data_IF_588880561945
#
_entry.id   IF_588880561945
#
_cell.length_a   1.000
_cell.length_b   1.000
_cell.length_c   1.000
_cell.angle_alpha   90.00
_cell.angle_beta   90.00
_cell.angle_gamma   90.00
#
_symmetry.space_group_name_H-M   'P 1'
#
loop_
_entity.id
_entity.type
_entity.pdbx_description
1 polymer ?
#
# COMPACT_ATOMS: atom_id res chain seq x y z
N UNK A 1 -5.85 11.87 30.26
CA UNK A 1 -5.36 10.81 30.58
C UNK A 1 -6.09 10.49 32.13
N UNK A 2 -6.46 9.44 32.91
CA UNK A 2 -6.96 9.24 33.81
C UNK A 2 -6.02 8.80 34.53
N UNK A 3 -5.26 9.38 35.68
CA UNK A 3 -4.10 9.69 36.57
C UNK A 3 -4.68 8.17 37.33
N UNK A 4 -5.84 8.09 38.17
CA UNK A 4 -6.17 6.89 38.82
C UNK A 4 -5.99 5.87 38.51
N UNK A 5 -5.63 5.34 37.12
CA UNK A 5 -5.29 4.06 36.62
C UNK A 5 -3.83 3.47 36.33
N UNK A 6 -3.26 4.56 36.66
CA UNK A 6 -1.52 4.55 36.21
C UNK A 6 -0.63 3.90 37.68
N UNK A 7 -0.18 2.58 37.11
CA UNK A 7 0.61 1.90 38.24
C UNK A 7 1.54 2.46 39.18
N UNK A 8 2.08 3.96 38.94
CA UNK A 8 2.38 4.59 39.98
C UNK A 8 1.81 4.61 41.09
N UNK A 9 0.10 4.83 41.10
CA UNK A 9 -0.50 5.22 42.46
C UNK A 9 -0.42 3.75 43.16
N UNK A 10 -0.46 2.53 42.01
CA UNK A 10 -0.38 1.36 43.28
C UNK A 10 1.22 0.74 43.53
N UNK A 11 1.90 1.47 43.13
CA UNK A 11 3.57 1.69 43.89
C UNK A 11 3.84 2.67 44.60
N UNK A 12 3.30 3.28 45.40
CA UNK A 12 3.56 4.59 45.94
C UNK A 12 3.33 3.83 47.55
N UNK A 13 4.72 3.69 48.04
CA UNK A 13 5.14 3.07 49.11
C UNK A 13 5.95 2.05 48.84
N UNK A 14 6.04 1.61 47.71
CA UNK A 14 7.15 0.58 47.58
C UNK A 14 8.68 1.18 47.53
N UNK A 15 9.58 0.34 47.88
CA UNK A 15 11.02 0.70 47.68
C UNK A 15 11.58 1.33 46.45
N UNK A 16 11.23 0.40 45.41
CA UNK A 16 12.05 0.55 43.78
C UNK A 16 10.89 0.55 42.83
N UNK A 17 9.50 0.98 42.91
CA UNK A 17 8.59 1.19 41.73
C UNK A 17 8.84 0.50 40.87
N UNK A 18 9.06 -0.86 40.95
CA UNK A 18 9.17 -2.36 40.15
C UNK A 18 10.39 -2.23 39.52
N UNK A 19 11.49 -1.88 39.80
CA UNK A 19 12.76 -1.62 39.08
C UNK A 19 13.81 -2.49 39.54
N UNK A 20 13.28 -3.95 40.19
CA UNK A 20 13.89 -4.46 41.42
C UNK A 20 15.10 -3.68 41.82
N UNK A 21 16.05 -4.41 42.69
CA UNK A 21 16.69 -4.08 44.13
C UNK A 21 18.38 -3.58 43.90
N UNK A 22 18.94 -4.35 42.38
CA UNK A 22 20.44 -4.26 42.27
C UNK A 22 20.37 -3.31 40.92
N UNK A 23 19.54 -3.97 40.09
CA UNK A 23 19.61 -3.11 38.62
C UNK A 23 19.60 -1.81 38.59
N UNK A 24 18.10 -1.36 39.43
CA UNK A 24 17.14 -0.01 39.60
C UNK A 24 16.61 0.43 37.99
N UNK A 25 16.40 1.66 38.08
CA UNK A 25 15.75 2.36 36.95
C UNK A 25 17.36 3.65 36.63
N UNK A 26 18.19 3.17 36.37
CA UNK A 26 19.14 3.48 35.89
C UNK A 26 19.30 4.33 34.53
N UNK A 27 20.02 5.27 34.07
CA UNK A 27 19.90 6.67 33.18
C UNK A 27 20.59 5.66 31.59
N UNK A 28 20.89 5.98 30.23
CA UNK A 28 21.04 5.26 29.00
C UNK A 28 21.84 4.52 29.24
N UNK A 29 22.94 4.00 29.77
CA UNK A 29 24.05 3.33 30.53
C UNK A 29 23.12 1.92 30.41
N UNK A 30 22.19 1.91 31.21
CA UNK A 30 21.23 0.67 31.30
C UNK A 30 20.58 0.42 30.52
N UNK A 31 20.51 0.99 29.38
CA UNK A 31 19.47 0.56 28.36
C UNK A 31 20.84 0.71 27.07
N UNK A 32 21.84 0.50 27.39
CA UNK A 32 23.00 -0.01 26.45
C UNK A 32 23.35 1.50 25.03
N UNK A 33 22.88 2.57 25.59
CA UNK A 33 22.99 3.90 24.93
C UNK A 33 21.88 4.52 24.65
N UNK A 34 21.64 5.19 24.07
CA UNK A 34 20.94 6.31 23.43
C UNK A 34 19.70 6.43 22.09
N UNK A 35 19.22 5.95 22.38
CA UNK A 35 18.58 5.84 20.38
C UNK A 35 18.83 4.57 19.79
N UNK A 36 19.36 4.18 18.69
CA UNK A 36 20.09 3.40 18.00
C UNK A 36 21.58 2.88 18.47
N UNK A 37 22.03 3.70 19.37
CA UNK A 37 23.42 2.82 19.88
C UNK A 37 24.04 1.46 19.79
N UNK A 38 24.57 1.31 19.16
CA UNK A 38 25.07 -0.69 19.41
C UNK A 38 24.46 -1.47 18.43
N UNK A 39 24.13 -1.14 17.41
CA UNK A 39 23.15 -2.03 16.68
C UNK A 39 24.27 -2.92 15.46
N UNK A 40 24.91 -2.37 15.45
CA UNK A 40 26.70 -2.86 15.26
C UNK A 40 27.59 -3.17 16.19
N UNK A 41 27.42 -3.07 17.19
CA UNK A 41 28.26 -3.94 18.21
C UNK A 41 27.61 -4.96 19.28
N UNK A 42 27.24 -4.51 20.90
CA UNK A 42 26.16 -5.60 21.61
C UNK A 42 25.18 -5.37 21.29
N UNK A 43 24.19 -4.69 20.34
CA UNK A 43 22.56 -5.37 20.23
C UNK A 43 22.77 -5.78 18.42
N UNK A 44 24.01 -6.53 18.16
CA UNK A 44 24.12 -7.01 16.88
C UNK A 44 22.83 -7.73 16.67
N UNK A 45 23.19 -8.93 17.95
CA UNK A 45 21.90 -9.87 17.61
C UNK A 45 20.41 -9.83 17.45
N UNK A 46 20.24 -8.69 18.33
CA UNK A 46 18.74 -8.08 18.05
C UNK A 46 18.56 -7.57 16.78
N UNK A 47 19.17 -6.72 16.45
CA UNK A 47 19.51 -5.92 14.46
C UNK A 47 19.21 -7.09 13.58
N UNK A 48 20.39 -8.08 13.91
CA UNK A 48 19.55 -9.47 12.87
C UNK A 48 18.33 -9.99 13.11
N UNK A 49 18.03 -10.07 14.32
CA UNK A 49 16.41 -10.67 14.52
C UNK A 49 15.24 -9.65 14.38
N UNK A 50 15.55 -8.63 14.29
CA UNK A 50 14.52 -8.06 14.14
C UNK A 50 14.25 -7.22 13.14
N UNK A 51 15.68 -6.49 12.45
CA UNK A 51 15.71 -5.86 11.73
C UNK A 51 16.92 -5.94 10.19
N UNK A 52 17.10 -7.19 10.08
CA UNK A 52 18.15 -7.99 9.34
C UNK A 52 18.39 -6.85 7.69
N UNK A 53 17.43 -5.81 7.41
CA UNK A 53 18.00 -5.15 6.64
C UNK A 53 18.16 -3.52 6.79
N UNK A 54 18.41 -3.41 8.27
CA UNK A 54 19.07 -2.11 8.79
C UNK A 54 19.77 -1.47 8.38
N UNK A 55 20.83 -2.56 7.95
CA UNK A 55 22.67 -2.14 7.41
C UNK A 55 22.38 -2.46 5.97
N UNK A 56 22.75 -1.40 4.75
CA UNK A 56 22.52 -2.14 3.61
C UNK A 56 22.08 -0.63 3.08
N UNK A 57 22.48 -0.26 1.12
CA UNK A 57 21.90 0.14 0.17
C UNK A 57 21.11 -0.49 -0.76
N UNK A 58 19.92 -0.41 -1.19
CA UNK A 58 19.89 -0.51 -2.26
C UNK A 58 21.14 -0.19 -3.47
N UNK A 59 21.29 -0.97 -4.39
CA UNK A 59 22.07 -1.06 -5.07
C UNK A 59 21.94 0.08 -6.21
N UNK A 60 20.24 0.20 -6.83
CA UNK A 60 19.74 1.17 -7.59
C UNK A 60 18.68 1.78 -7.11
N UNK A 61 18.97 3.59 -6.69
CA UNK A 61 18.13 4.06 -6.34
C UNK A 61 17.87 5.35 -7.81
N UNK A 62 16.55 5.05 -8.40
CA UNK A 62 16.40 6.70 -9.43
C UNK A 62 16.48 7.75 -8.46
N UNK A 63 17.76 8.57 -9.61
CA UNK A 63 17.21 10.17 -9.18
C UNK A 63 15.93 10.91 -9.14
N UNK A 64 15.27 10.10 -9.91
CA UNK A 64 13.74 10.74 -9.99
C UNK A 64 12.80 9.55 -9.66
N UNK A 65 11.53 9.92 -8.86
CA UNK A 65 10.41 9.50 -8.95
C UNK A 65 9.68 8.90 -10.16
N UNK A 66 9.43 7.35 -10.50
CA UNK A 66 8.41 7.49 -11.39
C UNK A 66 7.03 8.06 -11.42
N UNK A 67 6.20 8.61 -12.33
CA UNK A 67 5.14 8.85 -12.27
C UNK A 67 3.77 7.54 -11.63
N UNK A 68 3.67 7.94 -10.97
CA UNK A 68 1.80 6.71 -10.12
C UNK A 68 1.16 6.83 -11.10
N UNK A 69 1.29 5.81 -11.81
CA UNK A 69 0.11 5.29 -12.67
C UNK A 69 -0.85 4.83 -11.64
N UNK A 70 -1.65 5.42 -11.74
CA UNK A 70 -3.20 4.69 -10.73
C UNK A 70 -4.11 3.53 -12.02
N UNK A 71 -3.59 2.03 -11.69
CA UNK A 71 -4.41 0.91 -11.90
C UNK A 71 -5.50 0.78 -11.34
N UNK A 72 -6.28 0.18 -12.36
CA UNK A 72 -7.95 -0.38 -11.82
C UNK A 72 -7.83 -1.59 -12.07
N UNK A 73 -9.16 -2.89 -11.09
CA UNK A 73 -9.40 -4.11 -11.42
C UNK A 73 -10.45 -4.22 -12.14
N UNK A 74 -11.08 -4.97 -12.74
CA UNK A 74 -12.05 -5.69 -13.37
C UNK A 74 -13.59 -5.59 -12.17
N UNK A 75 -12.87 -6.01 -10.80
CA UNK A 75 -14.09 -5.89 -9.73
C UNK A 75 -14.86 -4.43 -9.60
N UNK A 76 -13.59 -3.30 -9.44
CA UNK A 76 -13.99 -2.28 -8.55
C UNK A 76 -14.90 -1.39 -9.95
N UNK A 77 -15.05 -2.13 -11.51
CA UNK A 77 -16.03 -1.26 -12.93
C UNK A 77 -17.15 -1.41 -12.10
N UNK A 78 -17.68 -1.90 -11.32
CA UNK A 78 -19.43 -1.73 -11.08
C UNK A 78 -19.67 -0.07 -10.11
N UNK A 79 -18.48 -0.20 -9.34
CA UNK A 79 -18.73 1.30 -8.41
C UNK A 79 -18.44 2.09 -9.78
N UNK A 80 -17.47 1.98 -10.52
CA UNK A 80 -17.59 3.08 -11.51
C UNK A 80 -18.60 3.48 -12.21
N UNK A 81 -19.84 2.80 -12.76
CA UNK A 81 -21.15 2.77 -13.14
C UNK A 81 -21.82 4.22 -12.98
N UNK A 82 -21.16 4.67 -12.32
CA UNK A 82 -21.59 6.33 -11.97
C UNK A 82 -21.69 7.10 -12.19
N UNK A 83 -20.18 6.68 -13.07
CA UNK A 83 -19.55 8.21 -13.95
C UNK A 83 -19.47 7.43 -15.21
N UNK A 84 -20.15 6.91 -15.71
CA UNK A 84 -20.32 6.14 -16.94
C UNK A 84 -21.23 6.93 -17.50
N UNK A 85 -20.99 7.10 -19.05
CA UNK A 85 -21.89 8.04 -19.73
C UNK A 85 -22.95 6.66 -20.84
N UNK A 86 -24.10 6.89 -20.89
CA UNK A 86 -24.72 6.31 -21.67
C UNK A 86 -24.65 6.55 -22.97
N UNK A 87 -24.11 5.51 -24.09
CA UNK A 87 -23.82 6.13 -25.44
C UNK A 87 -25.87 5.98 -26.10
N UNK A 88 -25.31 6.63 -27.42
CA UNK A 88 -26.42 6.84 -28.23
C UNK A 88 -27.05 5.56 -28.79
N UNK A 89 -26.43 4.04 -28.35
CA UNK A 89 -26.91 3.04 -29.12
C UNK A 89 -27.18 1.59 -27.55
N UNK A 90 -27.19 2.80 -26.43
CA UNK A 90 -27.93 1.58 -24.70
C UNK A 90 -26.66 1.25 -24.79
N UNK A 91 -25.26 1.25 -25.09
CA UNK A 91 -24.30 0.69 -24.79
C UNK A 91 -23.63 1.40 -23.32
N UNK A 92 -23.36 1.20 -22.31
CA UNK A 92 -22.43 1.50 -20.96
C UNK A 92 -20.78 1.85 -21.55
N UNK A 93 -20.42 3.43 -21.38
CA UNK A 93 -19.02 3.39 -21.59
C UNK A 93 -18.52 4.12 -20.58
N UNK A 94 -17.64 3.24 -20.57
CA UNK A 94 -16.85 3.68 -18.94
C UNK A 94 -15.19 4.37 -19.65
N UNK A 95 -15.15 5.78 -19.58
CA UNK A 95 -13.88 6.01 -19.84
C UNK A 95 -12.98 6.41 -18.89
N UNK A 96 -12.17 5.38 -18.97
CA UNK A 96 -11.09 5.33 -17.53
C UNK A 96 -9.80 6.39 -18.08
N UNK A 97 -9.29 6.70 -18.78
CA UNK A 97 -8.69 8.36 -18.99
C UNK A 97 -9.39 9.12 -18.67
N UNK A 98 -10.77 9.67 -19.10
CA UNK A 98 -11.13 10.52 -18.10
C UNK A 98 -11.25 10.58 -16.53
N UNK A 99 -10.94 9.81 -15.92
CA UNK A 99 -11.11 9.24 -14.35
C UNK A 99 -9.71 8.85 -14.43
N UNK A 100 -8.48 9.37 -15.03
CA UNK A 100 -7.21 9.32 -14.70
C UNK A 100 -6.39 7.90 -14.33
N UNK A 101 -7.01 6.83 -14.98
CA UNK A 101 -6.51 5.64 -14.55
C UNK A 101 -5.96 4.77 -16.41
N UNK A 102 -5.04 4.22 -15.96
CA UNK A 102 -3.93 4.20 -16.72
C UNK A 102 -3.58 3.01 -17.49
N UNK A 103 -3.99 1.93 -16.56
CA UNK A 103 -3.85 0.63 -16.68
C UNK A 103 -5.36 -0.20 -16.01
N UNK A 104 -6.28 -0.96 -16.75
CA UNK A 104 -6.55 -1.67 -16.95
C UNK A 104 -6.16 -3.13 -16.23
N UNK A 105 -6.85 -3.95 -15.02
CA UNK A 105 -5.89 -5.41 -14.42
C UNK A 105 -7.47 -6.36 -14.81
N UNK A 106 -6.76 -7.61 -14.52
CA UNK A 106 -7.53 -8.62 -14.64
C UNK A 106 -8.37 -9.38 -13.65
N UNK A 107 -8.14 -8.61 -12.42
CA UNK A 107 -8.82 -8.72 -11.04
C UNK A 107 -10.53 -8.95 -10.87
N UNK A 108 -10.68 -9.99 -10.40
CA UNK A 108 -12.53 -9.75 -10.64
C UNK A 108 -13.16 -10.67 -11.47
N UNK A 109 -14.49 -10.21 -11.88
CA UNK A 109 -15.25 -10.67 -12.79
C UNK A 109 -16.02 -9.90 -13.14
N UNK A 110 -16.61 -9.63 -14.33
CA UNK A 110 -17.22 -8.85 -15.20
C UNK A 110 -18.86 -9.21 -15.09
N UNK A 111 -19.97 -8.72 -14.44
CA UNK A 111 -21.18 -8.89 -14.44
C UNK A 111 -21.83 -8.19 -15.39
N UNK A 112 -21.47 -7.08 -15.74
CA UNK A 112 -22.20 -5.78 -16.96
C UNK A 112 -21.64 -5.72 -18.61
N UNK A 113 -22.02 -5.69 -19.47
CA UNK A 113 -21.70 -5.70 -20.79
C UNK A 113 -20.71 -4.10 -20.89
N UNK A 114 -19.85 -3.69 -20.86
CA UNK A 114 -19.17 -2.57 -21.01
C UNK A 114 -18.21 -2.50 -22.34
N UNK A 115 -18.55 -0.91 -22.62
CA UNK A 115 -17.38 -0.76 -23.22
C UNK A 115 -16.31 0.32 -22.89
N UNK A 116 -14.77 -0.10 -22.71
CA UNK A 116 -14.00 0.56 -21.56
C UNK A 116 -13.22 1.20 -22.56
N UNK A 117 -12.73 2.60 -22.24
CA UNK A 117 -11.67 3.25 -23.35
C UNK A 117 -10.64 3.46 -21.93
N UNK A 118 -9.42 3.29 -22.32
CA UNK A 118 -8.02 2.91 -21.55
C UNK A 118 -6.99 2.71 -22.01
N UNK A 119 -5.51 3.77 -21.74
CA UNK A 119 -4.67 3.43 -22.27
C UNK A 119 -3.83 2.05 -22.68
N UNK A 120 -3.63 1.34 -21.22
CA UNK A 120 -3.05 -0.14 -21.53
C UNK A 120 -4.50 -0.84 -20.76
N UNK A 121 -4.41 -2.11 -21.26
CA UNK A 121 -5.34 -3.44 -20.54
C UNK A 121 -4.73 -4.80 -20.70
N UNK A 122 -4.30 -4.94 -19.31
CA UNK A 122 -3.72 -6.64 -19.45
C UNK A 122 -4.86 -7.65 -20.20
N UNK A 123 -3.68 -8.74 -20.87
CA UNK A 123 -4.51 -9.61 -21.73
C UNK A 123 -5.37 -10.48 -20.76
N UNK A 124 -5.46 -10.81 -19.47
CA UNK A 124 -7.03 -11.31 -18.39
C UNK A 124 -7.48 -10.18 -18.54
N UNK A 125 -7.74 -8.81 -18.42
CA UNK A 125 -8.83 -7.98 -18.41
C UNK A 125 -9.35 -7.79 -20.20
N UNK A 126 -8.82 -7.89 -21.21
CA UNK A 126 -9.31 -8.48 -22.57
C UNK A 126 -10.07 -9.46 -22.22
N UNK A 127 -9.66 -10.41 -22.31
CA UNK A 127 -10.40 -11.42 -22.42
C UNK A 127 -11.48 -12.05 -21.68
N UNK A 128 -11.28 -11.58 -20.67
CA UNK A 128 -13.07 -11.47 -19.62
C UNK A 128 -13.71 -10.71 -20.33
N UNK A 129 -13.56 -9.47 -20.40
CA UNK A 129 -14.10 -8.16 -21.17
C UNK A 129 -14.99 -9.20 -22.43
N UNK A 130 -14.18 -9.70 -23.58
CA UNK A 130 -14.50 -10.00 -24.71
C UNK A 130 -15.72 -11.45 -24.25
N UNK A 131 -15.12 -12.08 -23.15
CA UNK A 131 -16.06 -13.12 -23.09
C UNK A 131 -17.72 -12.96 -22.18
N UNK A 132 -17.40 -11.83 -21.51
CA UNK A 132 -18.51 -11.15 -21.08
C UNK A 132 -19.36 -10.11 -22.05
N UNK A 133 -19.14 -10.02 -23.59
CA UNK A 133 -19.62 -9.40 -24.80
C UNK A 133 -19.31 -7.89 -24.87
N UNK A 134 -18.06 -7.30 -23.90
CA UNK A 134 -17.74 -6.06 -23.67
C UNK A 134 -16.93 -5.90 -24.81
N UNK A 135 -16.36 -4.88 -25.17
CA UNK A 135 -15.38 -4.34 -26.00
C UNK A 135 -14.57 -3.33 -25.23
N UNK A 136 -12.97 -3.20 -25.51
CA UNK A 136 -11.79 -2.50 -24.48
C UNK A 136 -11.40 -1.51 -25.76
N UNK A 137 -11.93 -0.43 -25.78
CA UNK A 137 -10.91 0.46 -26.88
C UNK A 137 -9.37 1.02 -26.36
N UNK A 138 -8.15 0.85 -26.58
CA UNK A 138 -6.78 1.00 -26.23
C UNK A 138 -6.42 2.24 -27.18
N UNK A 139 -6.10 3.25 -26.45
CA UNK A 139 -5.75 4.77 -27.20
C UNK A 139 -4.91 4.50 -27.95
N UNK A 140 -3.85 3.04 -27.60
CA UNK A 140 -2.46 3.02 -28.13
C UNK A 140 -2.60 1.99 -29.68
N UNK A 141 -4.03 1.34 -29.67
CA UNK A 141 -4.31 1.10 -31.23
C UNK A 141 -5.10 2.00 -32.07
N UNK A 142 -5.44 2.77 -31.35
CA UNK A 142 -6.12 4.43 -32.19
C UNK A 142 -5.40 4.97 -32.74
N UNK A 143 -4.35 5.19 -32.41
CA UNK A 143 -2.92 5.94 -32.96
C UNK A 143 -1.77 5.79 -34.07
N UNK A 144 -2.57 4.44 -34.67
CA UNK A 144 -1.01 4.05 -35.54
C UNK A 144 -1.49 4.46 -37.08
N UNK A 145 -2.21 5.06 -37.27
CA UNK A 145 -2.69 5.57 -38.77
C UNK A 145 -1.98 6.84 -38.48
#
# INVERSE_FOLDING_TARGET
MATRLRKSRRQRGTRFCGWGQIGQHRASGSRGGVGNAGKHKHFFMRTLKEEPDHFGHEQFHALRKSDVSRWINLRDLNTLLKYSKSGEDGKTILDLGELGYEKLLGSGRVEAVFTIKVKWASKSAKDKITEAGGEVLTLNELNKE
#
